data_IF_751120930471
#
_entry.id   IF_751120930471
#
_cell.length_a   1.000
_cell.length_b   1.000
_cell.length_c   1.000
_cell.angle_alpha   90.00
_cell.angle_beta   90.00
_cell.angle_gamma   90.00
#
_symmetry.space_group_name_H-M   'P 1'
#
loop_
_entity.id
_entity.type
_entity.pdbx_description
1 polymer ?
#
# COMPACT_ATOMS: atom_id res chain seq x y z
N UNK A 1 2.08 2.81 -16.42
CA UNK A 1 3.00 2.57 -15.23
C UNK A 1 2.59 2.85 -13.77
N UNK A 2 2.14 3.95 -13.59
CA UNK A 2 1.59 4.23 -12.56
C UNK A 2 0.42 3.66 -11.85
N UNK A 3 -0.01 3.40 -12.89
CA UNK A 3 -1.71 2.64 -12.75
C UNK A 3 -2.10 1.42 -11.81
N UNK A 4 -0.81 0.71 -11.60
CA UNK A 4 -0.66 -0.40 -10.74
C UNK A 4 -0.43 0.04 -9.63
N UNK A 5 0.25 0.98 -8.74
CA UNK A 5 0.16 1.87 -7.77
C UNK A 5 -1.27 1.99 -7.40
N UNK A 6 -1.55 3.10 -8.45
CA UNK A 6 -2.86 3.60 -8.10
C UNK A 6 -4.31 2.55 -7.39
N UNK A 7 -3.76 1.28 -8.37
CA UNK A 7 -4.79 0.37 -8.19
C UNK A 7 -4.80 -0.46 -6.94
N UNK A 8 -3.54 -0.79 -6.42
CA UNK A 8 -3.26 -1.03 -5.02
C UNK A 8 -3.87 -0.29 -4.17
N UNK A 9 -3.12 0.95 -4.32
CA UNK A 9 -4.00 2.10 -3.45
C UNK A 9 -5.02 1.72 -2.87
N UNK A 10 -5.97 2.07 -4.27
CA UNK A 10 -7.28 2.12 -3.98
C UNK A 10 -8.11 0.97 -3.36
N UNK A 11 -7.24 -0.45 -3.33
CA UNK A 11 -7.97 -1.43 -3.12
C UNK A 11 -7.59 -1.77 -1.40
N UNK A 12 -6.02 -1.12 -1.11
CA UNK A 12 -6.20 -0.91 0.63
C UNK A 12 -7.20 -0.21 0.99
N UNK A 13 -6.52 1.09 0.45
CA UNK A 13 -8.27 1.78 1.04
C UNK A 13 -9.39 1.27 1.33
N UNK A 14 -9.79 0.60 -0.31
CA UNK A 14 -11.43 0.15 0.20
C UNK A 14 -11.13 -1.01 1.31
N UNK A 15 -10.42 -1.70 1.27
CA UNK A 15 -10.17 -2.90 2.57
C UNK A 15 -10.25 -2.31 3.74
N UNK A 16 -9.16 -0.91 4.29
CA UNK A 16 -9.46 -0.53 5.14
C UNK A 16 -10.62 -0.31 5.75
N UNK A 17 -11.18 0.79 4.96
CA UNK A 17 -12.17 1.32 5.35
C UNK A 17 -13.78 0.10 5.18
N UNK A 18 -13.66 -0.78 4.67
CA UNK A 18 -14.80 -1.92 5.11
C UNK A 18 -14.35 -2.78 6.21
N UNK A 19 -13.19 -2.97 6.58
CA UNK A 19 -12.96 -3.77 7.98
C UNK A 19 -13.16 -2.61 9.49
N UNK A 20 -12.48 -0.89 9.00
CA UNK A 20 -12.78 -0.56 10.39
C UNK A 20 -14.17 -0.41 11.27
N UNK A 21 -15.15 -0.75 10.64
CA UNK A 21 -16.16 -0.76 11.76
C UNK A 21 -16.69 -2.10 12.81
N UNK A 22 -15.53 -3.16 11.75
CA UNK A 22 -15.16 -4.06 13.35
C UNK A 22 -14.37 -4.05 13.85
N UNK A 23 -13.81 -2.97 14.14
CA UNK A 23 -12.80 -3.24 15.28
C UNK A 23 -13.09 -2.86 16.58
N UNK A 24 -14.69 -2.48 16.54
CA UNK A 24 -15.37 -2.58 17.84
C UNK A 24 -15.42 -3.86 18.54
N UNK A 25 -15.43 -4.89 17.59
CA UNK A 25 -15.51 -6.51 18.56
C UNK A 25 -14.62 -7.32 17.88
N UNK A 26 -13.40 -6.63 16.69
CA UNK A 26 -12.43 -7.38 16.89
C UNK A 26 -12.65 -8.90 15.84
N UNK A 27 -13.25 -8.75 15.49
CA UNK A 27 -13.85 -9.95 14.73
C UNK A 27 -13.98 -10.09 13.44
N UNK A 28 -13.44 -11.05 12.50
CA UNK A 28 -13.35 -11.34 11.03
C UNK A 28 -12.43 -10.10 10.57
N UNK A 29 -11.25 -9.87 11.48
CA UNK A 29 -10.03 -8.97 10.74
C UNK A 29 -9.23 -9.67 10.36
N UNK A 30 -9.05 -10.89 10.66
CA UNK A 30 -7.80 -11.57 9.93
C UNK A 30 -7.43 -11.46 8.45
N UNK A 31 -8.69 -11.53 7.56
CA UNK A 31 -8.87 -11.75 6.18
C UNK A 31 -8.13 -9.95 5.62
N UNK A 32 -8.60 -8.80 6.55
CA UNK A 32 -8.35 -7.65 6.48
C UNK A 32 -6.30 -7.84 6.27
N UNK A 33 -5.77 -8.10 7.66
CA UNK A 33 -4.37 -7.77 7.66
C UNK A 33 -3.60 -8.52 6.29
N UNK A 34 -4.03 -9.85 6.06
CA UNK A 34 -3.51 -10.63 4.97
C UNK A 34 -3.78 -10.61 3.48
N UNK A 35 -4.52 -9.76 3.52
CA UNK A 35 -4.89 -8.80 1.82
C UNK A 35 -4.16 -7.69 1.87
N UNK A 36 -4.28 -6.53 2.66
CA UNK A 36 -3.01 -5.62 2.85
C UNK A 36 -1.87 -6.42 2.74
N UNK A 37 -1.44 -6.82 3.55
CA UNK A 37 0.11 -7.32 3.47
C UNK A 37 0.48 -8.15 2.11
N UNK A 38 -0.43 -8.76 0.99
CA UNK A 38 -0.53 -9.08 -0.25
C UNK A 38 -0.83 -7.74 -1.17
N UNK A 39 -1.25 -6.96 -0.92
CA UNK A 39 -1.25 -5.66 -1.37
C UNK A 39 -0.17 -4.96 -1.51
N UNK A 40 0.55 -4.44 -0.23
CA UNK A 40 1.78 -3.52 0.03
C UNK A 40 2.77 -4.59 -1.07
N UNK A 41 2.58 -5.83 -0.88
CA UNK A 41 3.96 -6.58 -1.55
C UNK A 41 3.60 -6.42 -3.30
N UNK A 42 2.49 -6.52 -3.57
CA UNK A 42 1.70 -5.79 -4.85
C UNK A 42 2.61 -4.23 -5.18
N UNK A 43 2.54 -3.53 -4.14
CA UNK A 43 2.57 -2.32 -4.43
C UNK A 43 3.73 -1.96 -4.55
N UNK A 44 5.01 -2.56 -3.82
CA UNK A 44 6.62 -2.96 -3.62
C UNK A 44 7.14 -3.23 -4.49
N UNK A 45 6.32 -4.20 -5.11
CA UNK A 45 7.28 -4.82 -6.85
C UNK A 45 7.07 -4.05 -7.51
N UNK A 46 5.77 -2.89 -7.85
CA UNK A 46 5.17 -2.32 -8.80
C UNK A 46 6.33 -0.75 -8.82
N UNK A 47 6.47 -0.32 -7.77
CA UNK A 47 7.04 0.77 -7.18
C UNK A 47 8.58 0.58 -7.58
N UNK A 48 9.43 -0.66 -7.35
CA UNK A 48 10.37 -1.17 -7.85
C UNK A 48 11.03 -1.15 -9.03
N UNK A 49 9.84 -1.61 -10.14
CA UNK A 49 9.77 -1.84 -11.77
C UNK A 49 9.70 -0.22 -12.12
N UNK A 50 8.69 1.07 -11.12
CA UNK A 50 8.41 1.98 -12.33
C UNK A 50 9.77 2.91 -11.48
N UNK A 51 10.56 2.89 -10.58
CA UNK A 51 12.14 3.58 -10.16
C UNK A 51 12.79 2.82 -11.85
N UNK A 52 12.81 1.94 -11.37
CA UNK A 52 13.83 0.99 -12.45
C UNK A 52 13.56 1.86 -13.83
N UNK A 53 12.54 1.84 -14.21
CA UNK A 53 12.08 2.63 -15.33
C UNK A 53 12.85 4.12 -15.82
N UNK A 54 12.33 4.32 -14.68
CA UNK A 54 12.41 6.17 -14.67
C UNK A 54 13.71 6.62 -14.66
N UNK A 55 14.98 6.01 -13.79
CA UNK A 55 16.32 5.80 -13.89
C UNK A 55 16.81 4.70 -15.18
N UNK A 56 16.47 4.19 -16.17
CA UNK A 56 16.53 3.68 -17.47
C UNK A 56 17.79 4.68 -18.40
N UNK A 57 17.59 5.80 -18.12
CA UNK A 57 17.88 7.28 -18.87
C UNK A 57 17.46 7.37 -20.40
N UNK A 58 15.81 6.82 -20.47
CA UNK A 58 14.88 6.87 -21.33
C UNK A 58 13.92 8.69 -21.12
N UNK A 59 14.14 9.23 -20.15
CA UNK A 59 13.26 10.57 -19.34
C UNK A 59 14.66 11.57 -19.28
N UNK A 60 13.91 12.55 -19.24
CA UNK A 60 15.00 13.68 -18.60
C UNK A 60 15.21 13.85 -17.51
N UNK A 61 16.33 14.20 -16.81
CA UNK A 61 16.50 14.43 -15.13
C UNK A 61 14.91 15.35 -14.66
N UNK A 62 14.67 16.46 -14.87
CA UNK A 62 13.30 16.88 -14.18
C UNK A 62 12.37 15.85 -14.18
N UNK A 63 12.26 15.38 -15.37
CA UNK A 63 10.94 14.12 -15.19
C UNK A 63 11.18 13.32 -14.52
N UNK A 64 12.11 12.46 -14.45
CA UNK A 64 12.52 11.71 -13.51
C UNK A 64 12.43 12.20 -11.90
N UNK A 65 12.58 13.48 -12.01
CA UNK A 65 12.19 14.10 -10.60
C UNK A 65 10.60 14.38 -10.16
N UNK A 66 10.09 14.44 -11.17
CA UNK A 66 8.83 14.66 -10.73
C UNK A 66 7.74 13.61 -10.13
N UNK A 67 8.34 12.51 -11.60
CA UNK A 67 7.64 11.46 -11.14
C UNK A 67 8.08 10.12 -10.44
N UNK A 68 9.07 10.47 -9.57
CA UNK A 68 9.62 9.92 -8.68
C UNK A 68 9.05 10.27 -7.54
N UNK A 69 9.01 11.55 -6.99
CA UNK A 69 7.83 12.26 -6.05
C UNK A 69 6.49 12.23 -6.18
N UNK A 70 6.03 11.72 -7.53
CA UNK A 70 4.69 11.19 -7.39
C UNK A 70 4.62 9.75 -6.49
N UNK A 71 5.26 8.64 -7.56
CA UNK A 71 5.55 7.26 -7.35
C UNK A 71 6.03 6.77 -5.50
N UNK A 72 6.69 8.05 -4.80
CA UNK A 72 6.66 7.81 -3.83
C UNK A 72 5.80 7.94 -2.83
N UNK A 73 5.25 9.42 -3.26
CA UNK A 73 4.09 9.59 -2.36
C UNK A 73 2.91 8.56 -2.31
N UNK A 74 2.57 7.97 -3.74
CA UNK A 74 2.09 6.63 -3.81
C UNK A 74 2.32 5.61 -3.10
N UNK A 75 3.55 5.19 -3.00
CA UNK A 75 4.39 3.90 -2.06
C UNK A 75 3.68 4.43 -0.49
N UNK A 76 4.61 5.67 -0.33
CA UNK A 76 4.49 6.03 1.73
C UNK A 76 2.34 6.25 1.83
N UNK A 77 1.27 6.34 1.03
CA UNK A 77 0.36 5.79 1.18
C UNK A 77 -0.09 4.44 1.48
N UNK A 78 0.40 3.52 0.72
CA UNK A 78 0.31 2.41 0.73
C UNK A 78 0.96 1.39 2.19
N UNK A 79 2.10 1.96 2.41
CA UNK A 79 3.00 1.80 3.60
C UNK A 79 2.12 2.28 5.21
N UNK A 80 1.38 3.19 4.48
CA UNK A 80 0.24 4.05 5.89
C UNK A 80 -0.27 2.82 6.28
N UNK A 81 -1.02 2.45 4.99
CA UNK A 81 -2.04 1.52 5.22
C UNK A 81 -2.34 0.01 5.56
N UNK A 82 -0.59 -0.55 5.25
CA UNK A 82 -0.14 -1.41 6.00
C UNK A 82 0.08 -1.31 7.52
N UNK A 83 0.63 0.01 8.02
CA UNK A 83 0.92 0.38 9.56
C UNK A 83 -0.21 -0.24 10.56
N UNK A 84 -1.43 0.48 9.81
CA UNK A 84 -2.67 0.32 10.13
C UNK A 84 -2.95 -1.25 10.25
N UNK A 85 -3.30 -1.74 9.28
CA UNK A 85 -3.11 -3.10 9.21
C UNK A 85 -2.56 -3.80 10.16
N UNK A 86 -1.35 -4.20 10.31
CA UNK A 86 0.13 -4.57 11.58
C UNK A 86 -0.41 -4.01 12.55
N UNK A 87 -1.13 -2.73 13.12
CA UNK A 87 -1.63 -2.27 14.05
C UNK A 87 -2.86 -2.96 15.22
N UNK A 88 -3.98 -3.49 13.98
CA UNK A 88 -5.09 -4.44 14.01
C UNK A 88 -4.58 -5.59 14.10
N UNK A 89 -3.63 -6.24 13.60
CA UNK A 89 -3.11 -7.76 13.70
C UNK A 89 -2.55 -7.58 15.39
N UNK A 90 -1.92 -6.60 15.46
CA UNK A 90 -1.23 -7.05 16.80
C UNK A 90 -2.08 -6.51 18.06
N UNK A 91 -3.29 -6.17 17.72
CA UNK A 91 -4.18 -5.71 19.17
C UNK A 91 -5.16 -7.29 18.56
N UNK A 92 -5.75 -7.02 17.78
CA UNK A 92 -6.43 -8.86 17.81
C UNK A 92 -5.69 -9.93 18.19
N UNK A 93 -4.51 -10.35 18.17
CA UNK A 93 -3.56 -11.22 18.50
C UNK A 93 -3.48 -11.45 20.42
N UNK A 94 -3.04 -9.89 20.83
CA UNK A 94 -3.20 -9.88 22.08
C UNK A 94 -4.57 -9.97 22.99
N UNK A 95 -5.66 -9.85 22.39
CA UNK A 95 -7.07 -10.03 22.64
C UNK A 95 -7.59 -11.45 22.77
N UNK A 96 -6.34 -12.41 22.41
CA UNK A 96 -7.25 -13.54 21.78
C UNK A 96 -6.55 -14.38 22.75
#
# INVERSE_FOLDING_TARGET
>A
QFASQVEVLQRATQLTAEAMPRLRTMKDLEEYWIEINRLENQGDRSYRRIVADLFSGSYKSLEVLKLKDIVDSLEHAIDALESVANTVEQIAVKES
#
